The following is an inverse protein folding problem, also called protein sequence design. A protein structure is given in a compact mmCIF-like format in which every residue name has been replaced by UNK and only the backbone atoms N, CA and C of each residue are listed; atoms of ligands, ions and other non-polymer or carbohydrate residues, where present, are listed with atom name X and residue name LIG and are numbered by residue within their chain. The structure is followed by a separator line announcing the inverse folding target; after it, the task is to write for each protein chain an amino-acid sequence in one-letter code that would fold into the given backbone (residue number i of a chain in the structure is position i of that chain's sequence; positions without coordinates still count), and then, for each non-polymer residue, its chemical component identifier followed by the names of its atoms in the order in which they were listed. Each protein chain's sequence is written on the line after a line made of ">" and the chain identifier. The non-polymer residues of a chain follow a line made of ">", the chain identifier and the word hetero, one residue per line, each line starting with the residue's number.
data_IF_172093142287
#
_entry.id   IF_172093142287
#
_cell.length_a   1.000
_cell.length_b   1.000
_cell.length_c   1.000
_cell.angle_alpha   90.00
_cell.angle_beta   90.00
_cell.angle_gamma   90.00
#
_symmetry.space_group_name_H-M   'P 1'
#
loop_
_entity.id
_entity.type
_entity.pdbx_description
1 polymer ?
#
# COMPACT_ATOMS: atom_id res chain seq x y z
N UNK A 1 -15.87 2.62 -10.82
CA UNK A 1 -14.79 2.56 -10.11
C UNK A 1 -14.68 1.31 -9.75
N UNK A 2 -13.38 0.54 -10.15
CA UNK A 2 -13.18 -1.07 -9.47
C UNK A 2 -13.30 -1.33 -8.20
N UNK A 3 -12.67 -0.67 -7.26
CA UNK A 3 -13.18 -0.96 -5.62
C UNK A 3 -14.13 -0.79 -5.72
N UNK A 4 -15.32 0.16 -5.95
CA UNK A 4 -16.55 -0.23 -5.63
C UNK A 4 -16.95 -1.14 -5.10
N UNK A 5 -16.94 -2.17 -6.65
CA UNK A 5 -17.75 -3.77 -6.97
C UNK A 5 -16.65 -4.81 -6.02
N UNK A 6 -15.53 -4.81 -5.68
CA UNK A 6 -14.66 -5.47 -4.84
C UNK A 6 -14.96 -5.20 -3.11
N UNK A 7 -15.86 -4.39 -2.74
CA UNK A 7 -16.45 -4.27 -1.37
C UNK A 7 -17.97 -4.21 -1.54
N UNK A 8 -18.12 -4.48 -2.95
CA UNK A 8 -20.11 -4.80 -2.62
C UNK A 8 -20.32 -6.21 -1.95
N UNK A 9 -21.24 -5.99 -0.53
CA UNK A 9 -21.38 -6.65 0.29
C UNK A 9 -20.49 -7.41 1.12
N UNK A 10 -19.91 -7.12 1.42
CA UNK A 10 -18.10 -6.54 2.09
C UNK A 10 -18.43 -5.90 3.33
N UNK A 11 -18.45 -6.30 4.36
CA UNK A 11 -18.16 -5.46 5.49
C UNK A 11 -16.61 -4.88 5.92
N UNK A 12 -16.35 -3.51 5.39
CA UNK A 12 -14.96 -3.07 4.84
C UNK A 12 -15.32 -1.45 6.01
N UNK A 13 -14.31 -1.85 6.79
CA UNK A 13 -13.97 -0.80 7.61
C UNK A 13 -13.31 0.59 6.98
N UNK A 14 -13.16 1.32 6.65
CA UNK A 14 -12.51 2.84 5.99
C UNK A 14 -12.49 3.84 7.04
N UNK A 15 -11.47 4.51 6.84
CA UNK A 15 -10.70 6.29 7.67
C UNK A 15 -11.76 7.26 6.85
N UNK A 16 -12.48 7.10 5.57
CA UNK A 16 -12.74 7.81 4.76
C UNK A 16 -11.70 8.39 3.61
N UNK A 17 -12.25 8.99 2.73
CA UNK A 17 -10.85 9.32 1.53
C UNK A 17 -10.02 10.18 1.97
N UNK A 18 -9.10 10.50 1.17
CA UNK A 18 -8.12 12.10 1.84
C UNK A 18 -8.16 12.61 0.44
N UNK A 19 -7.78 13.66 0.08
CA UNK A 19 -7.75 14.90 -0.80
C UNK A 19 -6.64 14.21 -1.64
N UNK A 20 -7.02 14.73 -3.13
CA UNK A 20 -5.65 14.75 -3.98
C UNK A 20 -4.65 14.75 -3.57
N UNK A 21 -4.43 17.03 -2.80
CA UNK A 21 -3.53 17.42 -2.51
C UNK A 21 -2.35 16.28 -2.08
N UNK A 22 -3.41 15.83 -0.66
CA UNK A 22 -2.52 14.74 0.19
C UNK A 22 -1.58 13.81 -0.72
N UNK A 23 -2.07 13.21 -1.57
CA UNK A 23 -1.94 11.78 -1.88
C UNK A 23 -0.47 12.63 -2.98
N UNK A 24 -0.99 13.82 -3.70
CA UNK A 24 0.73 14.49 -4.42
C UNK A 24 1.81 14.80 -3.53
N UNK A 25 0.91 15.50 -2.07
CA UNK A 25 2.15 15.82 -1.31
C UNK A 25 2.64 14.00 -1.14
N UNK A 26 2.62 13.22 -0.46
CA UNK A 26 3.00 11.68 -0.72
C UNK A 26 3.63 11.58 -1.31
N UNK A 27 3.22 11.45 -2.88
CA UNK A 27 3.93 10.89 -3.76
C UNK A 27 5.26 11.63 -3.76
N UNK A 28 5.30 13.24 -3.71
CA UNK A 28 6.53 13.99 -3.74
C UNK A 28 7.59 13.81 -2.71
N UNK A 29 6.74 13.27 -1.22
CA UNK A 29 7.61 13.07 -0.03
C UNK A 29 8.52 12.06 -0.17
N UNK A 30 8.08 10.48 -0.53
CA UNK A 30 8.42 9.32 -1.07
C UNK A 30 9.71 9.55 -2.65
N UNK A 31 9.17 10.71 -3.15
CA UNK A 31 9.85 10.60 -4.80
C UNK A 31 9.21 9.31 -5.42
N UNK A 32 8.49 8.90 -5.36
CA UNK A 32 7.58 7.49 -5.63
C UNK A 32 6.19 7.83 -6.60
N UNK A 33 5.44 8.01 -7.40
CA UNK A 33 4.13 7.99 -8.31
C UNK A 33 3.13 6.55 -8.04
N UNK A 34 2.28 6.57 -7.43
CA UNK A 34 1.40 5.66 -6.99
C UNK A 34 0.77 5.38 -7.97
N UNK A 35 0.19 4.33 -8.40
CA UNK A 35 -0.72 3.37 -9.31
C UNK A 35 -2.02 3.98 -8.95
N UNK A 36 -2.73 3.71 -10.02
CA UNK A 36 -3.94 4.39 -10.12
C UNK A 36 -5.05 3.80 -9.68
N UNK A 37 -4.92 2.55 -9.25
CA UNK A 37 -5.50 1.70 -8.03
C UNK A 37 -5.80 1.96 -6.90
N UNK A 38 -4.62 2.53 -6.52
CA UNK A 38 -3.87 3.08 -4.98
C UNK A 38 -4.66 4.18 -5.03
N UNK A 39 -4.23 5.26 -5.67
CA UNK A 39 -4.93 6.46 -5.51
C UNK A 39 -6.44 6.39 -5.38
N UNK A 40 -7.16 5.53 -6.22
CA UNK A 40 -8.73 5.43 -6.24
C UNK A 40 -8.93 4.92 -4.44
N UNK A 41 -8.09 4.18 -3.81
CA UNK A 41 -7.98 3.52 -2.78
C UNK A 41 -8.10 5.09 -1.64
N UNK A 42 -7.05 5.61 -1.73
CA UNK A 42 -6.73 6.64 -1.25
C UNK A 42 -7.56 7.92 -0.80
N UNK A 43 -8.40 8.06 -2.60
CA UNK A 43 -8.88 9.46 -2.26
C UNK A 43 -10.53 9.19 -1.92
N UNK A 44 -10.96 7.55 -1.87
CA UNK A 44 -12.29 7.08 -1.97
C UNK A 44 -12.73 6.34 -0.81
N UNK A 45 -11.49 5.85 0.11
CA UNK A 45 -11.73 4.84 0.97
C UNK A 45 -10.72 5.38 2.37
N UNK A 46 -9.43 6.08 1.77
CA UNK A 46 -8.64 5.96 2.76
C UNK A 46 -7.57 4.88 3.05
N UNK A 47 -7.34 4.68 4.59
CA UNK A 47 -7.17 3.36 5.02
C UNK A 47 -8.34 2.62 5.23
N UNK A 48 -8.47 0.74 4.90
CA UNK A 48 -8.97 -0.02 5.15
C UNK A 48 -8.29 -0.88 5.99
N UNK A 49 -9.75 -1.42 6.63
CA UNK A 49 -9.53 -2.81 7.08
C UNK A 49 -10.06 -3.56 6.92
N UNK A 50 -10.20 -5.11 6.37
CA UNK A 50 -10.83 -6.39 6.08
C UNK A 50 -10.37 -7.48 6.87
N UNK A 51 -11.37 -7.48 7.77
CA UNK A 51 -10.77 -8.74 8.86
C UNK A 51 -9.73 -8.26 9.31
N UNK A 52 -8.46 -9.37 9.36
CA UNK A 52 -7.31 -9.01 10.02
C UNK A 52 -6.24 -8.61 8.78
N UNK A 53 -6.24 -8.28 8.06
CA UNK A 53 -5.87 -7.22 6.59
C UNK A 53 -5.87 -5.96 6.96
N UNK A 54 -4.58 -5.59 7.23
CA UNK A 54 -4.34 -3.74 7.00
C UNK A 54 -3.56 -3.73 5.99
N UNK A 55 -3.74 -2.69 5.17
CA UNK A 55 -2.74 -2.28 4.19
C UNK A 55 -2.47 -0.64 4.44
N UNK A 56 -1.54 -0.29 4.54
CA UNK A 56 -1.15 1.29 5.26
C UNK A 56 -1.25 1.77 3.92
N UNK A 57 -1.63 2.72 4.33
CA UNK A 57 -2.80 4.07 3.54
C UNK A 57 -2.48 5.53 3.75
N UNK A 58 -3.08 6.23 3.35
CA UNK A 58 -3.28 7.86 3.89
C UNK A 58 -4.60 8.10 5.01
N UNK A 59 -4.68 9.08 5.70
CA UNK A 59 -5.60 9.20 6.66
C UNK A 59 -5.27 8.88 8.07
N UNK A 60 -4.09 7.90 8.39
CA UNK A 60 -3.86 7.26 9.28
C UNK A 60 -2.36 8.31 9.76
N UNK A 61 -2.12 7.72 11.17
CA UNK A 61 -0.97 7.56 11.38
C UNK A 61 -0.27 6.67 12.18
N UNK A 62 1.29 6.39 12.45
CA UNK A 62 1.82 5.32 12.63
C UNK A 62 2.21 4.48 11.57
N UNK A 63 2.31 3.05 12.27
CA UNK A 63 2.71 2.14 11.31
C UNK A 63 1.56 1.72 10.19
N UNK A 64 0.67 2.30 10.29
CA UNK A 64 -0.79 1.79 9.35
C UNK A 64 -0.57 3.14 7.94
N UNK A 65 0.19 4.50 8.53
CA UNK A 65 0.21 5.50 7.13
C UNK A 65 1.85 5.15 6.31
N UNK A 66 1.17 5.00 4.95
CA UNK A 66 1.94 4.59 3.92
C UNK A 66 3.34 5.19 4.11
N UNK A 67 3.26 6.74 4.01
CA UNK A 67 4.05 7.55 4.02
C UNK A 67 5.63 7.09 5.56
N UNK A 68 4.84 7.26 6.63
CA UNK A 68 5.67 6.49 7.84
C UNK A 68 6.33 5.30 7.37
N UNK A 69 5.72 4.73 7.36
CA UNK A 69 5.40 3.24 7.14
C UNK A 69 7.21 2.95 5.95
N UNK A 70 6.60 3.36 4.90
CA UNK A 70 7.68 3.86 3.54
C UNK A 70 9.19 3.99 4.06
N UNK A 71 9.12 5.48 4.82
CA UNK A 71 10.26 5.73 5.18
C UNK A 71 10.88 4.96 6.16
N UNK A 72 10.15 4.20 7.27
CA UNK A 72 10.95 3.69 8.22
C UNK A 72 11.74 2.20 7.76
N UNK A 73 10.90 1.53 6.56
CA UNK A 73 11.67 0.25 6.04
C UNK A 73 12.34 0.88 5.28
N UNK A 74 12.54 1.93 4.47
CA UNK A 74 14.00 2.44 3.98
C UNK A 74 15.27 3.18 4.94
N UNK A 75 15.00 2.96 5.35
CA UNK A 75 16.04 2.98 6.63
C UNK A 75 16.90 1.62 6.95
N UNK A 76 16.15 0.49 6.94
CA UNK A 76 16.49 -0.37 7.03
C UNK A 76 16.66 -1.66 5.61
N UNK A 77 16.13 -0.93 4.82
CA UNK A 77 16.68 -1.28 3.27
C UNK A 77 18.21 -1.52 2.77
N UNK A 78 19.14 -2.25 2.16
CA UNK A 78 20.51 -2.42 2.63
C UNK A 78 20.50 -1.54 0.90
N UNK A 79 21.32 -0.41 0.55
CA UNK A 79 22.01 -0.30 -0.93
C UNK A 79 20.22 0.48 -1.37
N UNK A 80 19.43 1.55 -0.44
CA UNK A 80 18.22 2.57 -1.07
C UNK A 80 17.49 1.43 -1.84
N UNK A 81 17.14 -0.02 -2.19
CA UNK A 81 16.55 -0.75 -2.64
C UNK A 81 15.17 -0.81 -2.57
N UNK A 82 14.97 0.19 -1.81
CA UNK A 82 13.15 0.53 -1.45
C UNK A 82 12.65 1.59 -2.07
N UNK A 83 13.52 2.51 -3.20
CA UNK A 83 13.32 3.91 -2.99
C UNK A 83 12.52 4.07 -4.46
N UNK A 84 11.96 3.04 -5.19
CA UNK A 84 11.27 3.19 -6.29
C UNK A 84 10.10 2.49 -5.80
N UNK A 85 9.98 2.29 -4.15
CA UNK A 85 8.78 1.12 -4.06
C UNK A 85 8.10 2.09 -3.05
N UNK A 86 6.40 1.74 -2.79
CA UNK A 86 6.19 2.04 -1.93
C UNK A 86 5.76 0.75 -0.71
N UNK A 87 6.34 0.77 0.66
CA UNK A 87 5.69 -0.42 1.46
C UNK A 87 4.19 -0.13 1.70
N UNK A 88 3.19 -1.64 1.87
CA UNK A 88 1.80 -1.13 1.83
C UNK A 88 1.62 -2.05 2.99
N UNK A 89 2.60 -2.93 3.03
CA UNK A 89 2.76 -4.01 4.65
C UNK A 89 3.87 -4.21 5.06
N UNK A 90 4.00 -4.23 6.45
CA UNK A 90 4.83 -4.95 7.26
C UNK A 90 4.41 -6.01 7.82
N UNK A 91 4.77 -7.37 7.86
CA UNK A 91 3.91 -8.36 8.17
C UNK A 91 5.19 -9.11 9.27
N UNK A 92 5.75 -8.42 9.97
CA UNK A 92 6.51 -8.65 10.84
C UNK A 92 7.26 -9.86 11.32
N UNK A 93 7.57 -10.26 10.04
CA UNK A 93 8.13 -11.65 9.96
C UNK A 93 9.23 -12.12 9.18
N UNK A 94 10.71 -12.13 9.93
CA UNK A 94 11.97 -12.02 8.94
C UNK A 94 12.18 -11.05 7.95
N UNK A 95 11.60 -9.75 8.37
CA UNK A 95 11.66 -8.33 7.68
C UNK A 95 11.14 -8.96 5.97
N UNK A 96 10.18 -9.41 5.94
CA UNK A 96 8.60 -9.73 5.00
C UNK A 96 8.08 -8.45 4.77
N UNK A 97 7.82 -7.67 3.58
CA UNK A 97 7.31 -6.36 3.30
C UNK A 97 6.57 -6.99 2.02
N UNK A 98 5.63 -6.24 1.93
CA UNK A 98 4.58 -6.23 0.50
C UNK A 98 4.75 -4.57 -0.07
N UNK A 99 5.62 -4.89 -1.13
CA UNK A 99 5.54 -3.43 -1.76
C UNK A 99 5.54 -3.44 -2.82
N UNK A 100 4.84 -1.98 -3.35
CA UNK A 100 4.09 -1.37 -4.71
C UNK A 100 4.99 -0.23 -5.48
N UNK A 101 4.98 -0.91 -6.58
CA UNK A 101 6.02 0.01 -7.65
C UNK A 101 5.41 0.80 -7.99
N UNK A 102 5.75 2.26 -9.44
CA UNK A 102 4.70 3.00 -9.76
C UNK A 102 3.60 2.76 -10.55
N UNK A 103 4.43 1.29 -11.48
CA UNK A 103 3.43 0.79 -12.22
C UNK A 103 2.22 -0.14 -11.74
N UNK A 104 2.15 -0.05 -10.12
CA UNK A 104 1.26 -0.99 -9.80
C UNK A 104 1.60 -2.22 -9.36
N UNK A 105 2.53 -2.97 -9.75
CA UNK A 105 2.94 -4.27 -9.14
C UNK A 105 3.24 -4.02 -8.10
N UNK A 106 2.82 -5.48 -7.32
CA UNK A 106 3.14 -5.90 -6.16
C UNK A 106 4.54 -7.18 -6.08
N UNK A 107 4.75 -6.83 -4.74
CA UNK A 107 6.33 -7.63 -4.57
C UNK A 107 6.18 -7.89 -3.14
N UNK A 108 6.66 -9.23 -2.78
CA UNK A 108 7.44 -9.50 -1.56
C UNK A 108 8.82 -9.31 -1.54
N UNK A 109 9.12 -8.19 -0.61
CA UNK A 109 10.84 -7.80 0.09
C UNK A 109 10.95 -8.80 0.77
N UNK A 110 12.46 -8.92 1.13
CA UNK A 110 12.60 -9.86 1.74
C UNK A 110 14.38 -9.57 1.50
N UNK A 111 15.06 -9.39 2.64
CA UNK A 111 16.15 -8.69 3.13
C UNK A 111 16.82 -8.92 1.63
N UNK A 112 17.07 -7.88 0.76
CA UNK A 112 17.03 -7.36 -0.29
C UNK A 112 16.63 -8.33 -1.91
N UNK A 113 15.64 -9.48 -1.54
CA UNK A 113 14.89 -10.01 -2.93
C UNK A 113 13.75 -9.20 -2.80
N UNK A 114 13.50 -9.25 -4.61
CA UNK A 114 12.37 -9.12 -4.77
C UNK A 114 11.24 -10.20 -5.38
N UNK A 115 10.65 -10.45 -5.34
CA UNK A 115 9.35 -11.52 -5.62
C UNK A 115 7.78 -10.94 -6.03
N UNK A 116 8.02 -10.50 -7.34
CA UNK A 116 6.78 -10.15 -8.15
C UNK A 116 5.58 -11.36 -7.64
N UNK A 117 4.54 -10.91 -7.11
CA UNK A 117 3.49 -11.61 -6.62
C UNK A 117 2.17 -11.37 -7.60
N UNK A 118 1.59 -9.76 -7.45
CA UNK A 118 0.88 -9.63 -8.45
C UNK A 118 1.18 -8.49 -9.76
N UNK A 119 0.62 -8.31 -10.66
CA UNK A 119 0.85 -7.66 -11.55
C UNK A 119 0.27 -6.19 -12.18
N UNK A 120 -1.02 -5.85 -10.61
CA UNK A 120 -2.00 -4.89 -10.45
C UNK A 120 -1.82 -5.09 -9.05
N UNK A 121 -2.02 -3.37 -8.02
CA UNK A 121 -2.62 -3.55 -6.86
C UNK A 121 -4.50 -3.95 -6.81
N UNK A 122 -4.91 -3.91 -7.54
CA UNK A 122 -6.39 -4.19 -7.57
C UNK A 122 -6.44 -5.74 -7.29
N UNK A 123 -5.30 -6.57 -8.05
CA UNK A 123 -5.48 -8.02 -7.50
C UNK A 123 -5.13 -8.44 -6.71
N UNK A 124 -4.05 -7.62 -6.11
CA UNK A 124 -3.73 -8.01 -4.66
C UNK A 124 -4.56 -8.11 -3.59
N UNK A 125 -5.23 -6.81 -3.81
CA UNK A 125 -6.19 -6.48 -2.81
C UNK A 125 -7.64 -7.05 -3.16
N UNK A 126 -7.89 -7.70 -4.08
CA UNK A 126 -9.07 -8.68 -4.66
C UNK A 126 -8.75 -9.66 -3.68
N UNK A 127 -7.38 -10.34 -3.53
CA UNK A 127 -6.92 -12.08 -2.77
C UNK A 127 -7.14 -11.41 -1.60
N UNK A 128 -6.32 -10.65 -0.90
CA UNK A 128 -6.75 -9.62 0.68
C UNK A 128 -8.41 -9.81 1.54
N UNK A 129 -9.15 -9.25 0.51
CA UNK A 129 -10.60 -9.52 0.46
C UNK A 129 -11.48 -11.04 0.54
N UNK A 130 -10.93 -11.66 -0.30
CA UNK A 130 -11.53 -12.63 -0.62
C UNK A 130 -11.54 -14.16 -0.06
N UNK A 131 -10.58 -14.16 0.94
CA UNK A 131 -9.58 -15.09 2.02
C UNK A 131 -11.23 -14.56 3.39
#
# INVERSE_FOLDING_TARGET
>A
MKLKQLFQNKKVLFTGGVELSEVEKAEKELSVSFPEDYKELLIEYGAISVGSHEISALGVEGDLNVVELTKEEREFAPNNELQEYIVIQNLGIEGLLIVLDSEGNVYEYVNGKFKKIYKDFYSYLKMEICV
#
